data_IF_713710591404
#
_entry.id   IF_713710591404
#
_cell.length_a   1.000
_cell.length_b   1.000
_cell.length_c   1.000
_cell.angle_alpha   90.00
_cell.angle_beta   90.00
_cell.angle_gamma   90.00
#
_symmetry.space_group_name_H-M   'P 1'
#
loop_
_entity.id
_entity.type
_entity.pdbx_description
1 polymer ?
#
# COMPACT_ATOMS: atom_id res chain seq x y z
N UNK A 1 1.15 2.50 27.76
CA UNK A 1 0.67 1.14 26.64
C UNK A 1 -0.42 1.11 26.93
N UNK A 2 -1.12 0.10 25.80
CA UNK A 2 -2.46 -0.04 25.97
C UNK A 2 -2.19 -1.47 25.32
N UNK A 3 -3.49 -2.32 25.33
CA UNK A 3 -3.51 -3.68 24.74
C UNK A 3 -3.45 -3.51 22.76
N UNK A 4 -2.69 -4.31 22.16
CA UNK A 4 -3.05 -3.87 20.67
C UNK A 4 -4.41 -4.57 20.36
N UNK A 5 -4.83 -4.18 19.63
CA UNK A 5 -6.23 -4.18 18.56
C UNK A 5 -6.28 -5.42 18.07
N UNK A 6 -4.94 -5.80 17.43
CA UNK A 6 -4.70 -7.29 16.69
C UNK A 6 -4.42 -8.20 17.79
N UNK A 7 -5.53 -9.33 17.46
CA UNK A 7 -5.24 -10.39 17.69
C UNK A 7 -3.62 -11.00 18.04
N UNK A 8 -3.42 -10.90 16.27
CA UNK A 8 -1.96 -11.75 16.08
C UNK A 8 -0.66 -10.40 16.14
N UNK A 9 -0.35 -9.49 16.48
CA UNK A 9 0.33 -8.47 16.82
C UNK A 9 1.92 -8.73 17.12
N UNK A 10 1.38 -10.09 17.82
CA UNK A 10 2.71 -10.35 18.72
C UNK A 10 3.78 -11.46 17.65
N UNK A 11 2.84 -11.98 17.10
CA UNK A 11 3.55 -12.48 15.78
C UNK A 11 3.17 -12.39 14.43
N UNK A 12 2.81 -11.30 13.94
CA UNK A 12 2.68 -10.40 12.22
C UNK A 12 3.85 -9.66 12.48
N UNK A 13 4.43 -9.95 11.49
CA UNK A 13 6.06 -8.59 11.45
C UNK A 13 5.31 -7.48 10.85
N UNK A 14 4.26 -7.17 10.90
CA UNK A 14 3.40 -5.81 10.14
C UNK A 14 3.51 -4.80 10.58
N UNK A 15 3.25 -4.67 12.46
CA UNK A 15 2.97 -3.80 12.75
C UNK A 15 4.20 -3.95 14.20
N UNK A 16 5.02 -2.67 14.95
CA UNK A 16 5.74 -3.06 15.42
C UNK A 16 5.09 -1.78 16.96
N UNK A 17 4.50 -1.12 16.75
CA UNK A 17 3.86 0.20 17.99
C UNK A 17 2.33 0.09 18.03
N UNK A 18 1.45 -1.48 17.85
CA UNK A 18 0.15 -1.20 17.95
C UNK A 18 0.24 -1.15 19.36
N UNK A 19 1.30 -1.80 20.21
CA UNK A 19 0.40 -1.45 21.76
C UNK A 19 1.06 -0.26 22.28
N UNK A 20 1.13 0.77 21.64
CA UNK A 20 0.58 1.96 22.52
C UNK A 20 -0.45 3.04 21.53
N UNK A 21 -1.20 3.76 22.54
CA UNK A 21 -2.72 4.48 21.85
C UNK A 21 -1.47 5.51 20.84
N UNK A 22 -2.94 5.66 19.99
CA UNK A 22 -2.51 6.62 18.86
C UNK A 22 -1.70 7.84 19.04
N UNK A 23 -1.85 8.37 20.00
CA UNK A 23 -1.46 9.48 20.93
C UNK A 23 -0.07 9.79 21.19
N UNK A 24 0.08 8.59 21.65
CA UNK A 24 1.83 8.12 22.04
C UNK A 24 2.78 7.78 20.46
N UNK A 25 1.97 7.00 19.97
CA UNK A 25 2.84 7.03 18.58
C UNK A 25 2.69 8.18 17.80
N UNK A 26 2.22 8.91 17.71
CA UNK A 26 2.29 10.54 17.22
C UNK A 26 3.78 11.22 17.68
N UNK A 27 3.35 11.17 19.15
CA UNK A 27 4.65 11.79 19.88
C UNK A 27 5.81 11.08 19.64
N UNK A 28 5.89 9.31 19.89
CA UNK A 28 7.36 8.86 19.16
C UNK A 28 7.30 9.44 17.82
N UNK A 29 6.65 9.65 17.04
CA UNK A 29 7.34 9.82 15.79
C UNK A 29 7.80 11.21 15.80
N UNK A 30 7.13 12.35 16.21
CA UNK A 30 7.87 13.71 16.46
C UNK A 30 9.17 13.57 17.07
N UNK A 31 9.29 12.71 17.66
CA UNK A 31 10.53 12.48 19.08
C UNK A 31 11.22 11.95 18.20
N UNK A 32 11.53 11.48 17.27
CA UNK A 32 12.29 10.62 16.43
C UNK A 32 12.98 11.37 15.41
N UNK A 33 11.69 12.53 14.45
CA UNK A 33 12.38 13.47 13.70
C UNK A 33 13.40 14.47 14.58
N UNK A 34 13.12 14.89 15.84
CA UNK A 34 13.66 16.11 16.35
C UNK A 34 14.83 15.46 16.72
N UNK A 35 15.07 14.15 17.26
CA UNK A 35 16.32 13.40 17.81
C UNK A 35 16.99 13.66 16.33
N UNK A 36 16.64 13.12 14.84
CA UNK A 36 17.39 12.88 14.57
C UNK A 36 17.65 14.15 13.42
N UNK A 37 16.90 15.26 13.61
CA UNK A 37 17.66 16.41 13.41
C UNK A 37 18.58 17.13 13.93
N UNK A 38 18.62 16.88 15.32
CA UNK A 38 19.57 17.60 16.84
C UNK A 38 20.99 16.54 16.69
N UNK A 39 20.50 14.80 16.59
CA UNK A 39 21.77 14.29 16.99
C UNK A 39 22.66 13.56 15.52
N UNK A 40 21.78 13.71 14.78
CA UNK A 40 22.32 13.25 12.74
C UNK A 40 22.87 14.77 12.21
N UNK A 41 21.71 15.54 12.27
CA UNK A 41 21.83 16.82 11.30
C UNK A 41 22.63 17.81 12.24
N UNK A 42 23.25 17.84 13.50
CA UNK A 42 24.03 18.59 14.39
C UNK A 42 22.85 19.99 14.05
N UNK A 43 21.88 20.16 13.97
CA UNK A 43 21.24 21.34 14.80
C UNK A 43 20.90 21.29 16.13
N UNK A 44 20.75 22.48 16.37
CA UNK A 44 20.60 23.00 17.97
C UNK A 44 18.90 22.62 18.45
N UNK A 45 19.22 22.79 19.52
CA UNK A 45 17.16 22.41 19.85
C UNK A 45 16.53 23.85 19.44
N UNK A 46 17.33 25.14 19.77
CA UNK A 46 16.56 26.18 19.27
C UNK A 46 16.09 26.36 17.69
N UNK A 47 17.06 25.85 17.21
CA UNK A 47 16.70 25.66 15.93
C UNK A 47 16.02 24.60 15.54
N UNK A 48 15.79 23.53 15.90
CA UNK A 48 14.46 22.48 15.21
C UNK A 48 13.55 23.06 16.28
N UNK A 49 12.98 23.40 17.45
CA UNK A 49 11.96 24.09 17.83
C UNK A 49 11.25 25.16 16.78
N UNK A 50 12.11 26.25 16.48
CA UNK A 50 11.60 27.02 15.32
C UNK A 50 11.12 26.49 14.08
N UNK A 51 11.61 25.64 13.78
CA UNK A 51 10.92 25.19 12.26
C UNK A 51 9.77 24.02 12.40
N UNK A 52 9.65 23.31 13.48
CA UNK A 52 9.33 21.69 13.54
C UNK A 52 8.07 22.13 14.23
N UNK A 53 7.00 21.87 13.12
CA UNK A 53 4.96 21.72 13.46
C UNK A 53 5.17 20.32 13.96
N UNK A 54 4.08 20.35 14.67
CA UNK A 54 3.60 19.23 15.67
C UNK A 54 3.17 18.13 14.18
N UNK A 55 3.45 16.58 15.09
CA UNK A 55 3.54 15.85 13.23
C UNK A 55 1.66 15.47 13.39
N UNK A 56 1.21 15.93 12.02
CA UNK A 56 -0.29 15.35 11.36
C UNK A 56 -0.69 14.11 11.14
N UNK A 57 -1.09 13.92 12.56
CA UNK A 57 -2.13 12.59 12.60
C UNK A 57 -3.30 12.11 11.76
N UNK A 58 -3.57 11.22 11.63
CA UNK A 58 -4.52 10.42 10.93
C UNK A 58 -6.02 10.64 12.48
N UNK A 59 -7.47 10.77 11.85
CA UNK A 59 -8.52 10.91 12.79
C UNK A 59 -8.92 9.49 12.85
N UNK A 60 -8.60 8.40 11.91
CA UNK A 60 -9.05 7.09 12.28
C UNK A 60 -7.79 6.31 11.50
N UNK A 61 -6.78 5.99 12.38
CA UNK A 61 -5.37 5.28 12.23
C UNK A 61 -5.37 3.56 11.79
N UNK A 62 -6.76 3.34 11.29
CA UNK A 62 -7.15 2.08 10.73
C UNK A 62 -7.96 1.91 9.49
N UNK A 63 -7.62 1.09 8.74
CA UNK A 63 -8.17 0.75 7.35
C UNK A 63 -8.19 1.98 6.18
N UNK A 64 -6.40 2.45 6.29
CA UNK A 64 -6.28 3.31 5.43
C UNK A 64 -5.40 2.61 4.44
N UNK A 65 -4.78 1.65 4.69
CA UNK A 65 -4.11 0.83 3.49
C UNK A 65 -4.44 0.40 2.59
N UNK A 66 -4.28 0.90 1.14
CA UNK A 66 -5.28 0.68 -0.15
C UNK A 66 -4.03 -0.26 -1.24
N UNK A 67 -3.40 -1.07 -0.44
CA UNK A 67 -2.48 -1.81 -0.96
C UNK A 67 -1.76 -3.10 0.34
N UNK A 68 -1.92 -4.31 -0.07
CA UNK A 68 -1.55 -5.21 0.72
C UNK A 68 -0.98 -6.68 -0.27
N UNK A 69 -0.34 -6.98 -0.02
CA UNK A 69 0.60 -8.12 -0.47
C UNK A 69 0.33 -9.24 0.32
N UNK A 70 0.03 -10.63 0.19
CA UNK A 70 -0.33 -11.61 1.30
C UNK A 70 0.47 -12.66 0.83
N UNK A 71 1.32 -13.55 1.29
CA UNK A 71 1.97 -14.37 1.06
C UNK A 71 0.97 -15.53 1.16
N UNK A 72 0.70 -17.10 0.10
CA UNK A 72 0.10 -17.96 0.59
C UNK A 72 1.00 -18.90 1.54
N UNK A 73 0.10 -19.93 2.10
CA UNK A 73 1.44 -20.71 2.55
C UNK A 73 0.12 -22.10 3.38
N UNK A 74 1.11 -22.81 3.66
CA UNK A 74 0.14 -23.65 4.83
C UNK A 74 0.32 -23.91 6.19
N UNK A 75 -0.83 -23.77 7.00
CA UNK A 75 -0.90 -23.95 8.43
C UNK A 75 -0.02 -25.30 8.79
N UNK A 76 0.21 -25.10 10.35
CA UNK A 76 0.43 -26.41 10.90
C UNK A 76 -0.29 -27.10 10.80
N UNK A 77 -1.55 -27.56 10.08
CA UNK A 77 -2.56 -28.23 10.20
C UNK A 77 -3.08 -29.21 8.61
N UNK A 78 -1.95 -28.00 7.67
CA UNK A 78 -2.06 -28.76 6.43
C UNK A 78 -2.81 -27.69 5.52
N UNK A 79 -3.84 -26.65 6.03
CA UNK A 79 -4.74 -25.98 5.21
C UNK A 79 -3.92 -24.53 4.96
N UNK A 80 -4.70 -24.48 3.30
CA UNK A 80 -3.96 -23.14 2.45
C UNK A 80 -4.31 -21.68 3.94
N UNK A 81 -3.20 -21.28 4.20
CA UNK A 81 -3.45 -19.80 4.54
C UNK A 81 -3.03 -19.01 3.69
N UNK A 82 -3.48 -17.29 4.20
CA UNK A 82 -2.98 -15.86 3.40
C UNK A 82 -2.33 -15.48 4.69
N UNK A 83 -1.73 -15.04 4.82
CA UNK A 83 -1.50 -13.79 6.03
C UNK A 83 -0.31 -12.67 5.48
N UNK A 84 0.72 -12.97 6.50
CA UNK A 84 1.88 -12.26 6.54
C UNK A 84 2.76 -12.62 7.60
N UNK A 85 4.43 -12.61 6.91
CA UNK A 85 5.14 -13.34 7.56
C UNK A 85 5.41 -12.89 9.19
N UNK A 86 5.81 -13.80 10.03
CA UNK A 86 6.46 -13.80 11.20
C UNK A 86 7.52 -12.61 11.06
N UNK A 87 8.15 -12.17 11.67
CA UNK A 87 9.15 -10.97 12.06
C UNK A 87 10.50 -11.65 11.94
N UNK A 88 11.39 -11.66 10.99
CA UNK A 88 12.59 -12.46 9.96
C UNK A 88 12.37 -14.01 10.66
N UNK A 89 11.42 -14.25 10.08
CA UNK A 89 10.92 -15.49 9.60
C UNK A 89 9.94 -15.72 7.98
N UNK A 90 9.74 -16.52 6.98
CA UNK A 90 9.13 -17.05 6.10
C UNK A 90 7.56 -17.63 6.17
N UNK A 91 7.67 -17.92 7.67
CA UNK A 91 6.78 -18.56 8.53
C UNK A 91 5.38 -17.55 7.78
N UNK A 92 4.62 -18.03 7.18
CA UNK A 92 3.13 -17.15 6.92
C UNK A 92 2.20 -17.42 8.36
N UNK A 93 2.17 -16.24 9.03
CA UNK A 93 0.99 -16.37 10.15
C UNK A 93 -0.42 -16.08 9.49
N UNK A 94 -1.45 -16.90 9.67
CA UNK A 94 -2.60 -16.56 9.04
C UNK A 94 -3.41 -15.46 9.21
N UNK A 95 -4.26 -14.48 8.80
CA UNK A 95 -5.23 -13.44 9.42
C UNK A 95 -6.02 -13.64 8.43
N UNK A 96 -7.41 -13.58 9.09
CA UNK A 96 -8.80 -13.46 8.51
C UNK A 96 -9.27 -12.05 8.29
N UNK A 97 -8.19 -10.92 9.15
CA UNK A 97 -7.96 -9.61 8.83
C UNK A 97 -7.45 -9.00 9.36
N UNK A 98 -7.02 -8.26 8.15
CA UNK A 98 -6.16 -6.83 8.86
C UNK A 98 -6.47 -5.43 9.28
N UNK A 99 -6.46 -5.21 10.49
CA UNK A 99 -7.48 -3.84 10.91
C UNK A 99 -6.58 -2.57 10.11
N UNK A 100 -5.28 -2.78 8.85
CA UNK A 100 -4.96 -1.43 8.31
C UNK A 100 -5.31 -1.59 7.07
N UNK A 101 -5.67 -3.14 6.83
CA UNK A 101 -6.02 -3.38 4.95
C UNK A 101 -7.45 -2.88 5.21
N UNK A 102 -8.20 -2.66 3.76
CA UNK A 102 -9.53 -2.21 3.15
C UNK A 102 -10.48 -3.90 3.51
N UNK A 103 -11.45 -3.98 3.93
CA UNK A 103 -12.62 -4.95 4.37
C UNK A 103 -12.68 -5.73 3.20
N UNK A 104 -12.55 -5.63 1.72
CA UNK A 104 -12.39 -6.39 0.78
C UNK A 104 -11.68 -7.34 0.69
N UNK A 105 -10.44 -7.20 1.58
CA UNK A 105 -9.12 -8.05 1.21
C UNK A 105 -9.57 -9.64 2.22
N UNK A 106 -10.21 -9.43 3.69
CA UNK A 106 -10.82 -10.87 3.45
C UNK A 106 -11.66 -11.88 2.49
N UNK A 107 -12.72 -11.01 2.05
CA UNK A 107 -13.91 -12.07 1.17
C UNK A 107 -12.75 -12.17 0.20
N UNK A 108 -12.07 -11.41 -0.55
CA UNK A 108 -10.85 -11.48 -2.08
C UNK A 108 -9.99 -12.56 -1.75
N UNK A 109 -9.37 -13.12 -0.35
CA UNK A 109 -8.44 -13.88 -0.13
C UNK A 109 -9.50 -15.66 0.59
N UNK A 110 -10.79 -15.26 1.01
CA UNK A 110 -11.25 -16.75 0.92
C UNK A 110 -12.10 -17.29 -0.06
N UNK A 111 -12.27 -16.15 -1.23
CA UNK A 111 -12.54 -16.53 -2.91
C UNK A 111 -11.31 -17.73 -3.56
N UNK A 112 -10.36 -16.40 -3.29
CA UNK A 112 -8.96 -17.25 -3.74
C UNK A 112 -9.03 -18.54 -3.08
N UNK A 113 -9.06 -18.63 -2.10
CA UNK A 113 -8.92 -20.38 -0.92
C UNK A 113 -9.80 -21.05 -2.00
N UNK A 114 -10.96 -21.16 -1.70
CA UNK A 114 -11.40 -21.94 -2.43
C UNK A 114 -11.53 -21.98 -3.88
N UNK A 115 -11.11 -21.33 -4.94
CA UNK A 115 -10.43 -21.82 -6.12
C UNK A 115 -9.28 -22.21 -5.75
N UNK A 116 -8.89 -22.36 -4.91
CA UNK A 116 -7.13 -22.97 -4.89
C UNK A 116 -7.42 -24.56 -4.35
N UNK A 117 -8.27 -24.89 -3.22
CA UNK A 117 -8.56 -25.99 -2.87
C UNK A 117 -9.37 -26.54 -3.93
N UNK A 118 -10.70 -26.14 -4.83
CA UNK A 118 -11.47 -26.56 -5.67
C UNK A 118 -10.37 -26.94 -6.97
N UNK A 119 -9.13 -26.15 -7.48
CA UNK A 119 -8.42 -26.40 -8.62
C UNK A 119 -7.12 -27.55 -8.50
N UNK A 120 -6.99 -28.04 -7.03
CA UNK A 120 -6.04 -28.10 -6.41
C UNK A 120 -4.64 -27.72 -6.27
N UNK A 121 -4.53 -26.37 -6.30
CA UNK A 121 -3.49 -25.27 -6.28
C UNK A 121 -2.58 -25.47 -5.32
N UNK A 122 -1.36 -26.00 -5.38
CA UNK A 122 -0.66 -25.66 -4.10
C UNK A 122 0.12 -24.01 -3.90
N UNK A 123 -0.14 -23.52 -2.00
CA UNK A 123 0.95 -22.50 -1.99
C UNK A 123 2.34 -22.85 -2.43
N UNK A 124 3.19 -21.81 -2.85
CA UNK A 124 4.43 -22.11 -3.51
C UNK A 124 5.25 -22.04 -1.66
N UNK A 125 6.03 -23.12 -2.18
CA UNK A 125 6.96 -23.37 -0.97
C UNK A 125 8.50 -22.90 -1.34
N UNK A 126 9.28 -22.18 -0.85
CA UNK A 126 10.47 -21.46 -1.10
C UNK A 126 11.47 -22.47 -0.57
N UNK A 127 11.28 -22.96 -0.45
CA UNK A 127 12.32 -24.08 0.20
C UNK A 127 12.58 -25.47 -0.75
N UNK A 128 11.76 -25.42 -1.00
CA UNK A 128 11.30 -26.91 -2.25
C UNK A 128 11.33 -26.03 -3.59
N UNK A 129 10.81 -25.05 -3.62
CA UNK A 129 10.64 -24.32 -4.94
C UNK A 129 9.56 -25.05 -5.73
N UNK A 130 8.53 -25.98 -4.79
CA UNK A 130 7.44 -26.48 -5.60
C UNK A 130 6.10 -25.27 -4.79
N UNK A 131 4.58 -25.78 -6.15
CA UNK A 131 3.78 -25.29 -5.81
C UNK A 131 3.65 -24.01 -6.75
N UNK A 132 2.27 -23.16 -6.65
CA UNK A 132 1.89 -22.39 -8.03
C UNK A 132 1.50 -21.16 -7.17
N UNK A 133 0.88 -20.73 -6.58
CA UNK A 133 0.89 -19.57 -5.70
C UNK A 133 1.41 -18.87 -4.82
N UNK A 134 2.60 -18.06 -5.50
CA UNK A 134 3.12 -17.29 -3.91
C UNK A 134 2.40 -15.71 -3.24
N UNK A 135 1.30 -15.38 -3.87
CA UNK A 135 1.33 -13.82 -3.61
C UNK A 135 0.06 -13.99 -3.90
N UNK A 136 -0.65 -13.16 -2.66
CA UNK A 136 -1.53 -12.32 -3.85
C UNK A 136 -1.86 -10.46 -3.35
N UNK A 137 -1.66 -9.90 -4.53
CA UNK A 137 -1.84 -8.65 -4.03
C UNK A 137 -3.10 -7.96 -4.14
N UNK A 138 -3.27 -7.29 -3.73
CA UNK A 138 -4.92 -6.49 -3.86
C UNK A 138 -4.54 -5.14 -3.75
N UNK A 139 -5.17 -4.40 -4.60
CA UNK A 139 -5.51 -2.79 -4.63
C UNK A 139 -7.01 -2.07 -4.47
N UNK A 140 -6.80 -1.28 -3.95
CA UNK A 140 -8.19 -0.49 -3.87
C UNK A 140 -8.22 1.13 -3.94
N UNK A 141 -8.82 1.58 -4.82
CA UNK A 141 -8.97 2.97 -5.14
C UNK A 141 -9.69 3.74 -4.17
N UNK A 142 -9.33 4.54 -2.96
CA UNK A 142 -10.28 4.66 -2.22
C UNK A 142 -11.32 6.16 -2.87
N UNK A 143 -11.47 6.46 -3.33
CA UNK A 143 -12.57 7.42 -4.35
C UNK A 143 -13.01 6.87 -5.28
N UNK A 144 -12.69 5.85 -5.97
CA UNK A 144 -12.85 5.18 -7.43
C UNK A 144 -13.91 3.74 -6.83
N UNK A 145 -13.04 3.51 -5.35
CA UNK A 145 -13.93 2.10 -4.79
C UNK A 145 -13.46 0.78 -5.77
N UNK A 146 -12.88 1.03 -7.03
CA UNK A 146 -12.23 0.14 -8.05
C UNK A 146 -11.26 -0.68 -7.05
N UNK A 147 -11.61 -2.18 -7.28
CA UNK A 147 -10.71 -3.00 -6.61
C UNK A 147 -10.22 -3.63 -7.59
N UNK A 148 -8.41 -4.09 -7.44
CA UNK A 148 -7.82 -5.38 -8.26
C UNK A 148 -6.88 -5.77 -7.49
N UNK A 149 -6.89 -7.25 -8.16
CA UNK A 149 -6.40 -8.20 -7.82
C UNK A 149 -5.26 -8.98 -8.47
N UNK A 150 -3.84 -9.11 -8.12
CA UNK A 150 -3.13 -9.84 -8.95
C UNK A 150 -2.58 -10.87 -8.38
N UNK A 151 -2.67 -12.15 -9.07
CA UNK A 151 -1.93 -13.78 -8.34
C UNK A 151 -0.41 -13.67 -8.63
N UNK A 152 0.53 -13.62 -7.71
CA UNK A 152 1.93 -14.22 -8.08
C UNK A 152 2.11 -15.46 -8.02
N UNK A 153 2.83 -16.10 -9.12
CA UNK A 153 2.27 -17.90 -9.57
C UNK A 153 3.79 -17.77 -9.81
N UNK A 154 4.16 -19.01 -9.45
CA UNK A 154 5.72 -19.92 -10.02
C UNK A 154 4.83 -20.36 -10.94
N UNK A 155 4.44 -20.45 -12.22
CA UNK A 155 4.16 -20.90 -13.23
C UNK A 155 3.58 -19.80 -14.54
N UNK A 156 4.05 -20.25 -15.32
CA UNK A 156 3.16 -19.93 -16.67
C UNK A 156 1.56 -19.70 -16.98
N UNK A 157 0.64 -20.04 -16.30
CA UNK A 157 -0.50 -20.06 -16.46
C UNK A 157 -1.51 -20.65 -14.94
N UNK A 158 -2.70 -20.14 -14.90
CA UNK A 158 -3.53 -20.47 -14.01
C UNK A 158 -4.46 -21.62 -14.26
N UNK A 159 -4.70 -22.74 -13.48
CA UNK A 159 -5.47 -23.48 -14.05
C UNK A 159 -7.21 -22.95 -13.84
N UNK A 160 -7.95 -23.14 -14.56
CA UNK A 160 -9.25 -23.04 -14.63
C UNK A 160 -9.22 -21.50 -14.41
N UNK A 161 -8.71 -20.64 -14.97
CA UNK A 161 -8.98 -19.06 -14.41
C UNK A 161 -10.25 -18.62 -14.94
N UNK A 162 -11.15 -18.85 -15.61
CA UNK A 162 -12.57 -18.52 -15.88
C UNK A 162 -13.43 -18.60 -14.54
N UNK A 163 -13.04 -19.95 -13.89
CA UNK A 163 -13.45 -20.25 -12.45
C UNK A 163 -13.42 -18.88 -11.39
N UNK A 164 -11.79 -18.76 -11.43
CA UNK A 164 -11.82 -17.59 -10.37
C UNK A 164 -12.24 -16.00 -10.57
N UNK A 165 -11.69 -15.71 -11.89
CA UNK A 165 -13.15 -14.33 -12.40
C UNK A 165 -14.21 -14.34 -12.32
N UNK A 166 -14.63 -15.57 -12.57
CA UNK A 166 -16.30 -15.52 -12.11
C UNK A 166 -16.81 -15.37 -10.81
N UNK A 167 -15.81 -15.88 -9.89
CA UNK A 167 -16.13 -15.45 -8.55
C UNK A 167 -15.76 -14.31 -7.73
N UNK A 168 -14.89 -14.00 -8.20
CA UNK A 168 -13.77 -12.41 -8.19
C UNK A 168 -14.91 -10.98 -8.54
N UNK A 169 -15.31 -11.76 -9.61
CA UNK A 169 -16.34 -10.39 -10.42
C UNK A 169 -17.28 -9.87 -9.30
N UNK A 170 -17.88 -10.75 -8.60
CA UNK A 170 -18.79 -10.70 -7.97
C UNK A 170 -18.65 -10.14 -6.64
N UNK A 171 -16.93 -9.95 -6.62
CA UNK A 171 -16.92 -8.75 -5.69
C UNK A 171 -17.21 -7.09 -5.57
N UNK A 172 -17.73 -6.54 -4.63
CA UNK A 172 -18.31 -5.46 -5.08
C UNK A 172 -16.45 -4.49 -5.33
N UNK A 173 -17.00 -3.42 -6.36
CA UNK A 173 -15.73 -2.84 -6.84
C UNK A 173 -14.72 -3.13 -7.91
N UNK A 174 -15.31 -4.92 -8.16
CA UNK A 174 -14.06 -5.60 -8.84
C UNK A 174 -13.78 -4.95 -10.31
N UNK A 175 -12.29 -4.23 -9.99
CA UNK A 175 -12.31 -3.87 -11.65
C UNK A 175 -10.86 -4.38 -12.71
N UNK A 176 -10.01 -4.98 -11.81
CA UNK A 176 -8.79 -6.22 -12.49
C UNK A 176 -8.60 -7.00 -11.80
N UNK A 177 -8.44 -8.17 -12.48
CA UNK A 177 -8.08 -9.71 -12.14
C UNK A 177 -7.15 -9.75 -13.18
N UNK A 178 -6.12 -10.19 -12.76
CA UNK A 178 -4.75 -10.27 -13.25
C UNK A 178 -3.62 -11.29 -12.48
N UNK A 179 -3.04 -11.71 -13.22
CA UNK A 179 -1.90 -12.28 -12.89
C UNK A 179 -0.22 -11.81 -13.08
N UNK A 180 0.65 -12.09 -12.22
CA UNK A 180 1.84 -11.98 -12.29
C UNK A 180 2.82 -13.03 -12.51
N UNK A 181 3.60 -13.33 -13.01
CA UNK A 181 4.98 -14.59 -13.28
C UNK A 181 5.75 -14.20 -12.67
N UNK A 182 6.27 -15.06 -11.57
CA UNK A 182 7.52 -15.05 -11.14
C UNK A 182 8.29 -16.18 -10.44
N UNK A 183 8.88 -16.63 -11.32
CA UNK A 183 9.78 -18.10 -11.43
C UNK A 183 11.13 -18.08 -10.43
N UNK A 184 11.48 -16.28 -10.39
CA UNK A 184 12.39 -16.57 -9.65
C UNK A 184 12.74 -16.53 -8.19
N UNK A 185 14.08 -17.26 -7.38
CA UNK A 185 14.26 -17.65 -6.26
C UNK A 185 14.89 -16.42 -5.58
N UNK A 186 14.35 -15.00 -5.70
CA UNK A 186 14.87 -14.13 -5.05
C UNK A 186 13.48 -13.53 -4.23
N UNK A 187 13.84 -12.53 -3.79
CA UNK A 187 13.21 -12.06 -2.30
C UNK A 187 11.88 -11.01 -3.44
N UNK A 188 12.53 -10.73 -4.39
CA UNK A 188 11.47 -9.73 -5.42
C UNK A 188 10.00 -10.38 -5.81
N UNK A 189 8.86 -9.91 -5.60
CA UNK A 189 7.53 -10.44 -5.19
C UNK A 189 6.92 -10.56 -6.60
N UNK A 190 7.44 -9.48 -7.25
CA UNK A 190 6.65 -9.19 -8.86
C UNK A 190 7.51 -9.61 -9.77
N UNK A 191 7.36 -10.60 -10.61
CA UNK A 191 7.87 -10.56 -11.95
C UNK A 191 7.58 -9.39 -12.89
N UNK A 192 8.45 -9.96 -14.30
CA UNK A 192 8.40 -9.13 -15.22
C UNK A 192 6.95 -8.55 -16.15
N UNK A 193 6.21 -9.94 -15.95
CA UNK A 193 5.38 -10.51 -16.57
C UNK A 193 4.15 -10.19 -15.93
N UNK A 194 3.16 -9.33 -16.54
CA UNK A 194 1.59 -9.37 -15.69
C UNK A 194 0.83 -9.99 -17.02
N UNK A 195 -0.43 -10.79 -16.50
CA UNK A 195 -1.19 -12.06 -17.53
C UNK A 195 -2.65 -10.58 -17.15
N UNK A 196 -3.41 -10.04 -17.78
CA UNK A 196 -4.67 -9.58 -17.63
C UNK A 196 -5.47 -10.86 -17.94
N UNK A 197 -6.44 -11.23 -17.03
CA UNK A 197 -7.37 -12.39 -16.83
C UNK A 197 -9.04 -11.78 -17.37
N UNK A 198 -9.00 -10.58 -16.49
CA UNK A 198 -10.75 -9.95 -16.69
C UNK A 198 -10.70 -8.40 -16.23
N UNK A 199 -11.37 -7.67 -17.28
CA UNK A 199 -11.36 -5.83 -16.78
C UNK A 199 -10.44 -5.19 -16.83
N UNK A 200 -9.89 -4.40 -16.47
CA UNK A 200 -9.11 -3.22 -16.84
C UNK A 200 -7.11 -3.62 -16.69
N UNK A 201 -6.21 -3.60 -17.28
CA UNK A 201 -4.88 -3.82 -16.67
C UNK A 201 -4.50 -2.77 -14.96
N UNK A 202 -5.35 -1.39 -14.89
CA UNK A 202 -5.01 -0.59 -14.13
C UNK A 202 -6.48 -0.19 -13.24
N UNK A 203 -6.42 -0.04 -11.80
CA UNK A 203 -7.51 1.01 -11.32
C UNK A 203 -7.07 2.49 -11.27
N UNK A 204 -8.29 3.09 -11.52
CA UNK A 204 -7.76 4.64 -11.24
C UNK A 204 -8.24 5.02 -9.62
N UNK A 205 -7.45 5.89 -8.98
CA UNK A 205 -7.68 6.73 -7.97
C UNK A 205 -7.20 7.95 -8.02
N UNK A 206 -8.10 8.67 -7.33
CA UNK A 206 -8.11 10.23 -7.47
C UNK A 206 -6.92 10.69 -5.77
N UNK A 207 -6.12 11.63 -6.01
CA UNK A 207 -5.69 12.35 -5.21
C UNK A 207 -6.55 13.81 -5.41
N UNK A 208 -6.83 14.60 -3.85
CA UNK A 208 -7.65 15.89 -3.91
C UNK A 208 -6.47 16.36 -2.71
N UNK A 209 -6.42 18.22 -3.86
CA UNK A 209 -5.84 18.62 -2.89
C UNK A 209 -6.81 19.08 -1.49
N UNK A 210 -5.98 19.00 -0.21
CA UNK A 210 -6.64 19.48 1.01
C UNK A 210 -6.30 21.01 1.87
N UNK A 211 -6.78 21.51 2.17
CA UNK A 211 -6.54 22.50 3.43
C UNK A 211 -6.59 22.48 4.59
N UNK A 212 -6.01 22.91 5.47
CA UNK A 212 -6.35 23.25 6.67
C UNK A 212 -7.56 24.47 7.14
N UNK A 213 -8.57 23.90 8.12
CA UNK A 213 -9.32 24.52 8.64
C UNK A 213 -8.79 25.35 9.88
N UNK A 214 -9.59 26.45 10.20
CA UNK A 214 -9.05 26.83 11.52
C UNK A 214 -9.39 26.12 12.70
N UNK A 215 -10.28 25.18 12.61
CA UNK A 215 -10.32 24.60 14.06
C UNK A 215 -9.49 23.14 13.90
N UNK A 216 -8.61 22.78 13.22
CA UNK A 216 -7.11 22.12 12.67
C UNK A 216 -7.53 20.33 12.08
N UNK A 217 -8.98 20.43 11.45
CA UNK A 217 -8.98 20.29 10.41
C UNK A 217 -8.75 20.04 8.93
N UNK A 218 -8.54 18.99 8.01
CA UNK A 218 -8.19 19.28 7.16
C UNK A 218 -9.42 18.72 5.93
N UNK A 219 -10.12 19.95 5.04
CA UNK A 219 -10.92 19.47 3.66
C UNK A 219 -10.68 19.69 2.07
N UNK A 220 -11.07 18.79 1.51
CA UNK A 220 -11.14 18.96 -0.03
C UNK A 220 -11.63 19.83 -0.68
N UNK A 221 -10.67 20.22 -1.67
CA UNK A 221 -11.04 20.90 -2.55
C UNK A 221 -11.04 20.79 -3.69
N UNK A 222 -11.29 21.52 -4.66
CA UNK A 222 -11.80 21.40 -6.10
C UNK A 222 -10.82 20.42 -7.14
N UNK A 223 -9.51 20.52 -6.52
CA UNK A 223 -8.15 20.34 -7.30
C UNK A 223 -7.93 19.32 -7.23
N UNK A 224 -7.82 18.14 -7.84
CA UNK A 224 -7.36 17.13 -7.91
C UNK A 224 -6.39 16.52 -9.29
N UNK A 225 -5.81 14.89 -8.64
CA UNK A 225 -5.10 14.61 -9.64
C UNK A 225 -5.48 12.65 -10.04
N UNK A 226 -5.88 12.42 -11.20
CA UNK A 226 -6.39 10.84 -10.81
C UNK A 226 -5.11 10.24 -11.66
N UNK A 227 -5.27 9.12 -11.47
CA UNK A 227 -3.57 8.24 -11.41
C UNK A 227 -4.36 7.57 -12.28
N UNK A 228 -3.74 6.14 -12.88
CA UNK A 228 -3.89 5.13 -13.25
C UNK A 228 -2.54 4.24 -12.42
N UNK A 229 -3.19 3.08 -12.01
CA UNK A 229 -2.42 2.09 -11.22
C UNK A 229 -2.31 0.85 -11.41
N UNK A 230 -1.39 0.29 -11.89
CA UNK A 230 -0.79 -1.02 -12.22
C UNK A 230 -0.44 -2.21 -11.05
N UNK A 231 -0.56 -3.39 -11.57
CA UNK A 231 -0.39 -4.02 -10.29
C UNK A 231 1.13 -3.56 -10.03
N UNK A 232 2.14 -2.96 -10.96
CA UNK A 232 3.78 -2.97 -10.45
C UNK A 232 3.80 -1.29 -10.28
N UNK A 233 3.08 -0.19 -10.44
CA UNK A 233 3.24 0.67 -9.86
C UNK A 233 2.97 1.25 -8.66
N UNK A 234 4.35 2.11 -8.08
CA UNK A 234 4.30 2.50 -6.71
C UNK A 234 3.41 3.83 -6.48
N UNK A 235 2.09 3.47 -5.44
CA UNK A 235 1.20 4.32 -5.53
C UNK A 235 1.07 4.34 -3.77
N UNK A 236 1.21 5.49 -3.14
CA UNK A 236 0.79 5.98 -1.58
C UNK A 236 0.11 5.07 -1.26
N UNK A 237 0.74 4.16 -0.02
CA UNK A 237 -0.66 3.27 0.58
C UNK A 237 -1.82 3.58 1.54
N UNK A 238 -1.10 5.06 1.97
CA UNK A 238 -1.93 6.16 2.67
C UNK A 238 -3.12 7.08 2.16
N UNK A 239 -3.84 6.61 1.42
CA UNK A 239 -4.33 7.98 0.33
C UNK A 239 -4.55 9.15 1.35
N UNK A 240 -5.41 9.07 2.55
CA UNK A 240 -5.92 9.91 2.86
C UNK A 240 -4.47 11.06 3.83
N UNK A 241 -3.27 10.44 4.06
CA UNK A 241 -2.12 11.02 4.50
C UNK A 241 -1.63 11.36 3.58
N UNK A 242 -1.76 10.94 2.55
CA UNK A 242 -0.95 11.24 1.00
C UNK A 242 -1.98 13.05 0.52
N UNK A 243 -2.77 12.67 0.46
CA UNK A 243 -3.75 14.12 0.40
C UNK A 243 -3.34 15.57 1.12
N UNK A 244 -3.07 14.84 2.67
CA UNK A 244 -2.16 15.75 3.39
C UNK A 244 -0.69 16.03 3.03
N UNK A 245 -0.21 15.36 2.63
CA UNK A 245 1.50 15.07 2.79
C UNK A 245 1.43 15.89 1.28
N UNK A 246 1.05 15.82 0.18
CA UNK A 246 0.78 16.63 -1.08
C UNK A 246 0.51 18.10 -0.82
N UNK A 247 -0.25 17.92 0.07
CA UNK A 247 -0.90 19.70 0.07
C UNK A 247 0.20 20.66 0.60
N UNK A 248 0.37 19.98 1.91
CA UNK A 248 1.27 20.48 2.73
C UNK A 248 2.86 20.83 1.47
N UNK A 249 3.38 20.20 1.03
CA UNK A 249 4.49 19.81 0.18
C UNK A 249 4.00 21.27 -0.77
N UNK A 250 2.95 20.92 -1.32
CA UNK A 250 2.70 22.40 -2.53
C UNK A 250 2.74 23.69 -1.69
N UNK A 251 2.73 23.46 -0.61
CA UNK A 251 2.24 25.03 0.01
C UNK A 251 3.49 25.19 0.50
N UNK A 252 4.35 24.81 1.11
CA UNK A 252 6.00 24.66 1.41
C UNK A 252 6.52 25.39 -0.13
N UNK A 253 6.12 24.57 -0.74
CA UNK A 253 6.96 24.76 -1.80
C UNK A 253 6.72 26.73 -2.23
N UNK A 254 5.39 27.28 -2.30
CA UNK A 254 5.49 28.54 -2.27
C UNK A 254 5.07 28.74 -4.20
N UNK A 255 4.68 28.06 -4.50
CA UNK A 255 5.04 27.80 -6.37
C UNK A 255 4.02 28.86 -6.72
N UNK A 256 4.20 29.85 -7.28
CA UNK A 256 3.47 31.38 -8.09
C UNK A 256 3.05 31.21 -9.41
N UNK A 257 3.41 29.64 -10.04
CA UNK A 257 3.41 29.76 -11.54
C UNK A 257 4.53 29.62 -12.48
N UNK A 258 5.78 30.48 -11.73
CA UNK A 258 7.04 31.12 -12.90
C UNK A 258 8.17 30.04 -12.63
N UNK A 259 8.16 29.00 -11.70
CA UNK A 259 8.76 28.04 -10.88
C UNK A 259 8.66 27.15 -12.28
N UNK A 260 10.81 26.69 -11.97
CA UNK A 260 10.49 25.14 -12.63
C UNK A 260 10.83 24.14 -11.59
N UNK A 261 10.17 22.96 -11.29
CA UNK A 261 10.48 22.32 -10.24
C UNK A 261 11.22 20.96 -11.25
N UNK A 262 12.06 20.67 -10.49
CA UNK A 262 12.45 19.17 -10.16
C UNK A 262 12.31 18.09 -9.21
N UNK A 263 11.66 17.15 -9.86
CA UNK A 263 11.44 15.88 -9.29
C UNK A 263 12.03 14.89 -9.64
N UNK A 264 13.23 14.39 -8.64
CA UNK A 264 14.75 13.29 -8.61
C UNK A 264 14.18 11.73 -8.96
N UNK A 265 13.18 11.63 -8.41
CA UNK A 265 12.77 10.00 -8.02
C UNK A 265 11.23 9.82 -8.37
N UNK A 266 10.96 10.46 -9.52
CA UNK A 266 9.35 11.13 -9.84
C UNK A 266 8.65 9.33 -9.43
N UNK A 267 8.72 8.25 -9.66
CA UNK A 267 8.13 6.85 -10.17
C UNK A 267 7.04 7.29 -11.43
N UNK A 268 5.67 7.17 -11.28
CA UNK A 268 4.67 7.45 -11.96
C UNK A 268 4.06 8.67 -11.39
N UNK A 269 5.20 9.86 -11.25
CA UNK A 269 4.57 11.13 -11.01
C UNK A 269 3.77 11.79 -10.10
N UNK A 270 3.50 10.85 -8.98
CA UNK A 270 2.53 11.34 -7.86
C UNK A 270 2.62 12.35 -7.62
N UNK A 271 3.70 12.75 -7.16
CA UNK A 271 3.91 14.15 -6.53
C UNK A 271 4.38 15.11 -7.73
N UNK A 272 4.67 15.10 -8.65
CA UNK A 272 5.55 15.99 -9.65
C UNK A 272 4.11 16.33 -10.70
N UNK A 273 2.59 15.60 -10.87
CA UNK A 273 1.92 15.91 -11.11
C UNK A 273 0.89 17.05 -10.17
N UNK A 274 0.79 16.54 -9.39
CA UNK A 274 0.47 17.18 -7.86
C UNK A 274 0.59 18.80 -8.12
N UNK A 275 2.04 19.33 -8.19
CA UNK A 275 3.34 20.23 -8.35
C UNK A 275 2.65 20.96 -9.53
N UNK A 276 2.47 20.44 -10.46
CA UNK A 276 2.60 20.93 -11.79
C UNK A 276 1.28 21.70 -12.10
N UNK A 277 0.27 21.79 -10.84
CA UNK A 277 -1.18 22.49 -11.26
C UNK A 277 -0.42 24.03 -10.66
N UNK A 278 0.53 24.22 -9.74
CA UNK A 278 1.00 25.42 -9.27
C UNK A 278 2.40 25.75 -9.94
N UNK A 279 3.10 25.00 -10.71
CA UNK A 279 4.51 25.23 -10.96
C UNK A 279 4.56 25.76 -12.67
N UNK A 280 5.35 26.57 -13.01
CA UNK A 280 5.47 26.71 -14.52
C UNK A 280 5.57 25.64 -15.54
N UNK A 281 6.61 24.70 -14.60
CA UNK A 281 6.86 23.51 -15.39
C UNK A 281 7.91 22.52 -14.24
N UNK A 282 7.55 21.44 -14.68
CA UNK A 282 7.82 20.22 -13.47
C UNK A 282 9.12 19.24 -14.46
N UNK A 283 10.02 18.99 -13.97
CA UNK A 283 10.76 17.92 -14.81
C UNK A 283 10.59 16.39 -13.64
N UNK A 284 10.33 15.70 -14.28
CA UNK A 284 9.86 14.67 -13.66
C UNK A 284 11.22 13.46 -14.39
N UNK A 285 12.65 12.67 -13.01
CA UNK A 285 13.56 12.20 -13.45
C UNK A 285 13.13 10.56 -12.76
N UNK A 286 13.01 9.71 -13.26
CA UNK A 286 12.70 8.19 -13.05
C UNK A 286 13.88 7.04 -13.78
N UNK A 287 14.95 6.13 -13.14
CA UNK A 287 15.59 4.85 -13.89
C UNK A 287 14.81 3.73 -14.30
N UNK A 288 13.64 3.77 -13.31
CA UNK A 288 12.84 2.48 -13.72
C UNK A 288 11.82 2.77 -14.76
N UNK A 289 12.33 2.16 -16.02
CA UNK A 289 11.21 2.03 -17.27
C UNK A 289 9.50 1.90 -16.78
#
# INVERSE_FOLDING_TARGET
RVEAPCKIARQCGGCQIQNLCYEEQLVLKQKKVENNLRRIGSFSQEQVEKVMEPVVGMEDPFRYRNKAQFPCGYDKDGNIVFGFYAARSHQVIPIDDCLLGVSENAKILAVIKEYMEACHIKPYDETTGQGLLRHVLIRKGFHSGQVMVCLIINGDKLPQADRLVESLSEVPGMHSISYNVNKEKTNRILGDKVQLLWGDLCIRDTIHRVREEESGGFIRTDESVTFAISPKSFYQVNPVQTEKLYSLALEYAGLTGKEIVWDLYCGIGTISLFLAQAAKHVYGVEIVP
#
